data_IF_216285763721
#
_entry.id   IF_216285763721
#
_cell.length_a   1.000
_cell.length_b   1.000
_cell.length_c   1.000
_cell.angle_alpha   90.00
_cell.angle_beta   90.00
_cell.angle_gamma   90.00
#
_symmetry.space_group_name_H-M   'P 1'
#
loop_
_entity.id
_entity.type
_entity.pdbx_description
1 polymer ?
#
# COMPACT_ATOMS: atom_id res chain seq x y z
N UNK A 1 -44.12 -49.15 77.79
CA UNK A 1 -44.31 -50.10 76.12
C UNK A 1 -44.05 -49.32 74.89
N UNK A 2 -42.91 -49.38 74.42
CA UNK A 2 -42.28 -48.56 73.73
C UNK A 2 -42.76 -48.95 72.02
N UNK A 3 -43.36 -47.85 71.15
CA UNK A 3 -43.23 -47.53 69.82
C UNK A 3 -43.01 -46.48 69.33
N UNK A 4 -41.74 -46.32 68.67
CA UNK A 4 -41.23 -45.34 68.58
C UNK A 4 -41.72 -45.15 66.70
N UNK A 5 -42.35 -43.66 66.58
CA UNK A 5 -43.26 -43.88 64.70
C UNK A 5 -42.24 -43.00 64.34
N UNK A 6 -41.42 -44.07 63.45
CA UNK A 6 -39.96 -43.30 62.58
C UNK A 6 -40.60 -42.70 61.08
N UNK A 7 -40.92 -41.18 61.34
CA UNK A 7 -40.96 -40.52 60.17
C UNK A 7 -40.24 -40.60 59.21
N UNK A 8 -40.82 -41.23 57.88
CA UNK A 8 -39.60 -42.04 56.94
C UNK A 8 -39.86 -40.38 56.07
N UNK A 9 -38.57 -39.54 56.44
CA UNK A 9 -38.39 -37.99 55.79
C UNK A 9 -38.03 -38.57 53.95
N UNK A 10 -38.48 -38.65 53.56
CA UNK A 10 -38.08 -38.58 51.52
C UNK A 10 -37.24 -37.74 51.47
N UNK A 11 -35.61 -38.04 51.87
CA UNK A 11 -34.88 -37.20 50.89
C UNK A 11 -34.56 -37.27 49.47
N UNK A 12 -35.89 -36.56 48.54
CA UNK A 12 -35.07 -36.50 47.35
C UNK A 12 -33.68 -35.98 47.30
N UNK A 13 -32.76 -36.55 46.96
CA UNK A 13 -31.57 -36.37 46.85
C UNK A 13 -31.73 -35.58 45.33
N UNK A 14 -31.99 -34.45 45.30
CA UNK A 14 -31.07 -33.60 44.27
C UNK A 14 -30.46 -34.56 43.11
N UNK A 15 -30.75 -35.22 42.24
CA UNK A 15 -29.13 -35.83 41.47
C UNK A 15 -28.61 -34.59 41.28
N UNK A 16 -27.40 -34.51 42.06
CA UNK A 16 -26.29 -33.54 41.48
C UNK A 16 -25.74 -34.28 40.64
N UNK A 17 -26.23 -33.75 39.47
CA UNK A 17 -25.73 -33.59 38.17
C UNK A 17 -24.43 -34.21 37.91
N UNK A 18 -23.58 -34.79 38.39
CA UNK A 18 -22.19 -34.62 38.65
C UNK A 18 -21.24 -33.86 37.41
N UNK A 19 -21.33 -32.45 37.36
CA UNK A 19 -20.79 -31.32 36.33
C UNK A 19 -19.36 -32.26 36.86
N UNK A 20 -19.42 -33.11 35.34
CA UNK A 20 -18.24 -33.64 35.08
C UNK A 20 -17.20 -32.46 34.82
N UNK A 21 -15.81 -32.27 35.24
CA UNK A 21 -15.65 -31.00 35.18
C UNK A 21 -15.34 -30.63 33.40
N UNK A 22 -16.03 -30.25 32.90
CA UNK A 22 -16.37 -29.93 31.57
C UNK A 22 -15.60 -28.15 31.17
N UNK A 23 -16.23 -27.51 32.58
CA UNK A 23 -15.87 -26.22 32.55
C UNK A 23 -14.37 -25.12 32.53
N UNK A 24 -13.14 -25.82 33.05
CA UNK A 24 -11.88 -25.21 33.12
C UNK A 24 -11.02 -25.95 31.55
N UNK A 25 -11.00 -26.80 31.64
CA UNK A 25 -10.03 -27.27 30.54
C UNK A 25 -10.56 -26.63 28.89
N UNK A 26 -12.08 -26.40 28.87
CA UNK A 26 -13.13 -26.17 27.60
C UNK A 26 -12.29 -24.79 27.87
N UNK A 27 -13.01 -23.98 28.79
CA UNK A 27 -12.36 -22.47 29.21
C UNK A 27 -10.97 -22.32 28.64
N UNK A 28 -9.93 -23.22 29.34
CA UNK A 28 -8.69 -22.99 28.70
C UNK A 28 -8.14 -23.38 27.18
N UNK A 29 -8.67 -24.27 26.50
CA UNK A 29 -8.61 -24.26 24.85
C UNK A 29 -9.74 -23.07 24.59
N UNK A 30 -10.74 -23.22 24.56
CA UNK A 30 -11.14 -21.79 24.13
C UNK A 30 -10.47 -20.04 24.15
N UNK A 31 -10.24 -20.44 25.28
CA UNK A 31 -9.37 -18.87 25.22
C UNK A 31 -7.87 -18.97 24.14
N UNK A 32 -7.40 -20.23 24.31
CA UNK A 32 -6.09 -20.75 23.68
C UNK A 32 -6.11 -20.41 22.53
N UNK A 33 -7.48 -20.77 21.70
CA UNK A 33 -8.15 -21.19 20.23
C UNK A 33 -8.20 -19.50 20.02
N UNK A 34 -8.95 -18.86 20.83
CA UNK A 34 -9.68 -17.42 20.58
C UNK A 34 -8.25 -16.47 20.42
N UNK A 35 -7.22 -17.09 21.22
CA UNK A 35 -6.15 -16.07 21.05
C UNK A 35 -4.96 -16.21 20.00
N UNK A 36 -5.09 -17.17 19.50
CA UNK A 36 -4.53 -17.81 18.07
C UNK A 36 -5.43 -16.74 17.00
N UNK A 37 -6.93 -17.07 17.25
CA UNK A 37 -7.73 -16.50 16.44
C UNK A 37 -7.45 -15.10 16.38
N UNK A 38 -7.46 -14.28 17.26
CA UNK A 38 -7.28 -12.92 17.59
C UNK A 38 -5.66 -12.03 16.74
N UNK A 39 -4.26 -13.40 16.87
CA UNK A 39 -3.33 -12.85 16.39
C UNK A 39 -3.53 -12.84 15.04
N UNK A 40 -4.23 -14.21 14.44
CA UNK A 40 -4.65 -14.00 13.33
C UNK A 40 -5.02 -13.09 12.43
N UNK A 41 -6.19 -11.76 13.00
CA UNK A 41 -6.96 -11.40 12.38
C UNK A 41 -6.08 -10.12 12.50
N UNK A 42 -5.20 -9.82 13.71
CA UNK A 42 -4.44 -8.55 13.72
C UNK A 42 -3.25 -8.37 12.61
N UNK A 43 -3.00 -10.43 12.31
CA UNK A 43 -1.83 -10.09 11.19
C UNK A 43 -3.02 -9.39 9.74
N UNK A 44 -4.22 -10.05 9.71
CA UNK A 44 -4.61 -9.86 8.37
C UNK A 44 -5.14 -8.20 8.33
N UNK A 45 -4.96 -7.43 9.23
CA UNK A 45 -5.63 -6.30 8.92
C UNK A 45 -4.19 -5.68 9.08
N UNK A 46 -2.95 -5.45 9.96
CA UNK A 46 -1.69 -5.18 9.22
C UNK A 46 -1.28 -5.36 7.69
N UNK A 47 -1.43 -5.94 7.54
CA UNK A 47 -1.04 -6.75 5.74
C UNK A 47 -2.42 -5.60 4.73
N UNK A 48 -4.03 -5.31 5.40
CA UNK A 48 -4.51 -4.88 4.55
C UNK A 48 -4.98 -3.21 5.36
N UNK A 49 -3.80 -2.90 6.21
CA UNK A 49 -3.64 -1.32 6.21
C UNK A 49 -2.20 -1.15 5.21
N UNK A 50 -1.48 -2.08 5.03
CA UNK A 50 -0.36 -1.73 4.16
C UNK A 50 -0.49 -1.38 2.86
N UNK A 51 -2.03 -2.82 2.16
CA UNK A 51 -1.89 -2.39 1.21
C UNK A 51 -2.81 -1.25 0.85
N UNK A 52 -3.65 -0.40 1.34
CA UNK A 52 -4.37 0.58 1.41
C UNK A 52 -3.45 1.37 1.73
N UNK A 53 -2.37 2.00 2.51
CA UNK A 53 -1.23 2.93 2.03
C UNK A 53 -0.98 2.80 0.80
N UNK A 54 -0.27 1.28 0.30
CA UNK A 54 0.43 1.66 -0.66
C UNK A 54 -0.50 1.73 -2.20
N UNK A 55 -1.66 1.39 -1.89
CA UNK A 55 -2.64 2.19 -3.08
C UNK A 55 -2.49 3.51 -2.98
N UNK A 56 -3.09 4.44 -1.62
CA UNK A 56 -3.01 5.68 -1.54
C UNK A 56 -1.78 6.58 -2.05
N UNK A 57 -0.63 6.05 -1.88
CA UNK A 57 0.85 6.80 -1.90
C UNK A 57 0.88 6.38 -4.00
N UNK A 58 0.57 5.37 -4.47
CA UNK A 58 0.41 5.11 -5.59
C UNK A 58 -0.93 6.29 -6.45
N UNK A 59 -2.23 6.40 -5.79
CA UNK A 59 -2.78 7.32 -6.22
C UNK A 59 -1.97 8.84 -6.10
N UNK A 60 -1.35 9.21 -5.18
CA UNK A 60 -1.17 10.22 -4.85
C UNK A 60 -0.05 10.96 -6.13
N UNK A 61 1.29 9.97 -6.16
CA UNK A 61 2.21 10.03 -7.20
C UNK A 61 1.59 9.84 -8.91
N UNK A 62 0.56 9.15 -8.93
CA UNK A 62 -0.26 9.17 -10.46
C UNK A 62 -0.65 10.40 -10.49
N UNK A 63 -1.49 10.93 -9.44
CA UNK A 63 -1.85 12.11 -9.51
C UNK A 63 -0.71 13.42 -9.73
N UNK A 64 0.07 13.40 -8.80
CA UNK A 64 1.29 14.60 -8.98
C UNK A 64 1.74 14.22 -10.59
N UNK A 65 2.63 13.16 -10.85
CA UNK A 65 2.62 12.92 -12.09
C UNK A 65 2.23 13.06 -13.08
N UNK A 66 0.89 13.03 -13.29
CA UNK A 66 -0.21 13.73 -14.27
C UNK A 66 -0.43 15.20 -14.05
N UNK A 67 -0.87 15.57 -13.14
CA UNK A 67 -0.97 17.17 -13.34
C UNK A 67 0.34 18.02 -13.81
N UNK A 68 1.48 17.11 -13.53
CA UNK A 68 2.92 17.97 -14.06
C UNK A 68 3.21 17.84 -15.10
N UNK A 69 2.61 16.65 -15.94
CA UNK A 69 2.94 16.29 -17.11
C UNK A 69 1.84 17.41 -18.01
N UNK A 70 0.63 17.27 -17.66
CA UNK A 70 -0.45 18.14 -18.20
C UNK A 70 0.07 19.80 -18.33
N UNK A 71 0.80 19.85 -17.77
CA UNK A 71 1.70 21.71 -17.09
C UNK A 71 2.77 21.37 -17.96
N UNK A 72 3.93 20.67 -18.21
CA UNK A 72 4.57 20.34 -19.58
C UNK A 72 4.17 20.48 -20.65
N UNK A 73 3.17 20.05 -21.13
CA UNK A 73 2.36 19.51 -22.36
C UNK A 73 1.89 20.95 -22.75
N UNK A 74 1.36 21.55 -21.63
CA UNK A 74 0.77 23.38 -21.92
C UNK A 74 1.30 24.19 -22.20
N UNK A 75 3.21 24.10 -21.79
CA UNK A 75 4.46 24.91 -22.00
C UNK A 75 5.70 23.94 -22.03
N UNK A 76 5.73 23.58 -23.14
CA UNK A 76 6.93 23.13 -24.49
C UNK A 76 7.59 23.67 -24.71
N UNK A 77 8.75 24.01 -24.44
CA UNK A 77 9.83 24.58 -25.41
C UNK A 77 9.85 24.18 -27.10
N UNK A 78 9.93 24.82 -27.72
CA UNK A 78 9.69 24.46 -29.45
C UNK A 78 10.88 24.61 -29.97
N UNK A 79 11.76 23.72 -30.66
CA UNK A 79 12.70 23.53 -31.50
C UNK A 79 12.52 23.17 -32.72
N UNK A 80 13.44 23.41 -33.66
CA UNK A 80 13.33 22.99 -35.24
C UNK A 80 14.34 22.04 -35.24
N UNK A 81 13.41 20.70 -35.02
CA UNK A 81 14.67 19.44 -35.95
C UNK A 81 14.54 19.52 -36.95
N UNK A 82 15.52 19.11 -37.77
CA UNK A 82 16.20 18.70 -39.07
C UNK A 82 16.08 17.68 -39.41
N UNK A 83 15.61 16.49 -40.61
CA UNK A 83 15.51 15.39 -40.40
C UNK A 83 15.67 15.02 -42.25
N UNK A 84 16.35 13.97 -42.52
CA UNK A 84 16.23 14.11 -43.85
C UNK A 84 15.48 12.24 -44.06
N UNK A 85 14.34 12.92 -44.88
CA UNK A 85 13.84 11.86 -45.89
C UNK A 85 14.41 11.18 -46.51
N UNK A 86 13.92 9.79 -46.84
CA UNK A 86 14.20 8.55 -47.46
C UNK A 86 14.83 8.92 -48.95
N UNK A 87 14.59 10.31 -49.58
CA UNK A 87 15.59 10.95 -50.84
C UNK A 87 16.59 12.19 -50.15
N UNK A 88 17.30 12.08 -48.87
CA UNK A 88 18.15 13.03 -48.47
C UNK A 88 17.75 14.44 -48.44
N UNK A 89 16.73 14.60 -49.22
CA UNK A 89 16.09 16.41 -48.62
C UNK A 89 15.74 16.30 -47.34
N UNK A 90 16.41 17.44 -46.84
CA UNK A 90 16.08 18.30 -45.57
C UNK A 90 14.67 18.70 -45.36
N UNK A 91 14.08 17.92 -44.50
CA UNK A 91 12.61 18.55 -43.85
C UNK A 91 12.87 18.87 -42.18
N UNK A 92 12.49 20.20 -42.08
CA UNK A 92 12.13 20.45 -41.04
C UNK A 92 10.91 20.47 -40.30
N UNK A 93 10.92 20.05 -39.28
CA UNK A 93 9.90 20.00 -38.32
C UNK A 93 9.70 20.44 -36.60
N UNK A 94 9.01 20.90 -36.53
CA UNK A 94 9.23 21.48 -35.16
C UNK A 94 8.97 20.67 -33.73
N UNK A 95 9.84 20.10 -32.84
CA UNK A 95 9.55 19.39 -32.33
C UNK A 95 9.27 20.09 -30.70
N UNK A 96 8.47 19.50 -29.78
CA UNK A 96 8.44 19.68 -28.54
C UNK A 96 10.05 19.43 -27.66
N UNK A 97 10.51 20.32 -26.63
CA UNK A 97 11.78 20.27 -26.19
C UNK A 97 11.51 20.63 -24.69
N UNK A 98 11.81 19.54 -23.74
CA UNK A 98 11.23 19.40 -22.69
C UNK A 98 12.82 19.61 -21.31
N UNK A 99 13.83 19.78 -22.24
CA UNK A 99 14.68 19.44 -21.35
C UNK A 99 14.69 21.35 -20.49
N UNK A 100 13.89 22.14 -20.18
CA UNK A 100 13.60 23.13 -19.50
C UNK A 100 13.38 22.64 -17.95
N UNK A 101 12.46 21.23 -17.94
CA UNK A 101 12.22 20.74 -16.97
C UNK A 101 12.74 19.73 -16.52
N UNK A 102 14.26 19.33 -17.30
CA UNK A 102 14.98 17.91 -16.47
C UNK A 102 15.14 17.98 -15.69
N UNK A 103 15.49 17.17 -14.85
CA UNK A 103 16.40 16.75 -13.57
C UNK A 103 16.43 15.60 -12.81
N UNK A 104 17.83 15.13 -12.96
CA UNK A 104 17.84 14.09 -12.01
C UNK A 104 18.20 13.81 -10.51
N UNK A 105 17.75 15.13 -9.45
CA UNK A 105 17.89 15.41 -8.20
C UNK A 105 16.40 15.11 -8.19
N UNK A 106 16.35 14.01 -7.64
CA UNK A 106 15.40 13.60 -6.53
C UNK A 106 14.34 14.57 -5.76
N UNK A 107 15.45 15.84 -5.34
CA UNK A 107 14.35 16.26 -3.93
C UNK A 107 13.85 17.49 -4.75
N UNK A 108 14.67 17.67 -5.88
CA UNK A 108 14.48 18.68 -6.82
C UNK A 108 12.87 18.29 -7.74
N UNK A 109 13.22 17.44 -8.28
CA UNK A 109 11.67 16.44 -8.94
C UNK A 109 10.71 16.62 -7.77
N UNK A 110 10.64 16.19 -6.33
CA UNK A 110 9.95 15.61 -5.80
C UNK A 110 8.94 16.96 -5.20
N UNK A 111 10.12 17.96 -5.20
CA UNK A 111 9.31 19.57 -4.66
C UNK A 111 8.16 19.99 -5.90
N UNK A 112 8.87 19.84 -7.02
CA UNK A 112 8.23 20.03 -8.66
C UNK A 112 7.28 19.46 -8.65
N UNK A 113 6.84 17.98 -8.28
CA UNK A 113 5.72 17.50 -8.29
C UNK A 113 4.81 17.40 -6.88
N UNK A 114 5.32 18.15 -5.98
CA UNK A 114 4.44 18.50 -4.30
C UNK A 114 3.93 16.55 -4.28
N UNK A 115 4.84 15.63 -4.09
CA UNK A 115 4.52 14.38 -3.93
C UNK A 115 4.84 14.38 -2.51
N UNK A 116 3.63 13.98 -1.69
CA UNK A 116 3.54 13.53 -0.05
C UNK A 116 3.04 12.08 0.19
N UNK A 117 3.91 11.06 0.46
CA UNK A 117 4.26 9.61 0.66
C UNK A 117 3.96 9.60 2.26
N UNK A 118 2.78 8.58 2.23
CA UNK A 118 2.60 8.13 3.81
C UNK A 118 3.01 6.95 4.23
N UNK A 119 3.89 7.18 5.21
CA UNK A 119 4.74 6.26 5.91
C UNK A 119 6.00 5.50 4.92
N UNK A 120 6.13 6.03 4.05
CA UNK A 120 6.88 5.78 2.54
C UNK A 120 7.91 7.07 2.32
N UNK A 121 9.31 6.53 2.05
CA UNK A 121 10.09 7.67 0.87
C UNK A 121 10.01 7.41 -0.46
N UNK A 122 10.47 8.31 -0.97
CA UNK A 122 10.94 8.83 -2.23
C UNK A 122 12.60 7.83 -2.30
N UNK A 123 12.58 7.45 -3.24
CA UNK A 123 13.69 6.57 -3.68
C UNK A 123 14.28 7.74 -4.79
N UNK A 124 13.33 7.80 -5.87
CA UNK A 124 14.04 8.13 -7.26
C UNK A 124 13.14 9.14 -7.34
N UNK A 125 13.46 10.05 -8.00
CA UNK A 125 12.59 11.18 -8.99
C UNK A 125 13.62 11.50 -9.66
N UNK A 126 12.98 11.60 -11.31
CA UNK A 126 13.90 12.21 -12.60
C UNK A 126 12.79 12.38 -13.29
N UNK A 127 13.15 13.50 -13.83
CA UNK A 127 12.52 14.10 -15.48
C UNK A 127 13.91 14.35 -16.35
N UNK A 128 13.48 13.07 -17.20
CA UNK A 128 14.27 13.04 -18.33
C UNK A 128 14.10 14.09 -19.44
N UNK A 129 15.23 14.80 -19.71
CA UNK A 129 14.76 15.69 -21.36
C UNK A 129 14.24 15.29 -22.41
N UNK A 130 13.50 14.19 -22.89
CA UNK A 130 12.75 13.52 -23.99
C UNK A 130 11.35 13.96 -23.12
N UNK A 131 10.86 14.67 -21.50
CA UNK A 131 9.68 14.71 -20.85
C UNK A 131 9.38 13.67 -20.27
N UNK A 132 9.77 12.31 -19.98
CA UNK A 132 9.79 11.63 -19.27
C UNK A 132 9.82 11.36 -17.71
N UNK A 133 8.89 11.58 -16.90
CA UNK A 133 8.78 11.43 -15.44
C UNK A 133 9.04 10.25 -15.01
N UNK A 134 9.98 9.92 -14.46
CA UNK A 134 10.14 8.39 -13.87
C UNK A 134 10.07 8.51 -11.71
N UNK A 135 8.92 8.16 -10.86
CA UNK A 135 9.47 8.14 -9.29
C UNK A 135 9.47 6.94 -8.79
N UNK A 136 10.29 6.01 -8.20
CA UNK A 136 10.10 5.37 -7.31
C UNK A 136 10.20 5.26 -6.19
N UNK A 137 9.64 4.39 -5.26
CA UNK A 137 9.10 5.05 -3.96
C UNK A 137 8.93 3.29 -3.09
N UNK A 138 9.75 3.36 -2.02
CA UNK A 138 9.22 2.08 -1.19
C UNK A 138 7.48 2.17 -0.62
N UNK A 139 7.67 0.42 -0.61
CA UNK A 139 6.60 0.06 -0.39
C UNK A 139 6.43 -0.46 1.52
N UNK A 140 5.23 -0.14 2.31
CA UNK A 140 4.33 -0.78 3.33
C UNK A 140 5.28 -2.34 3.39
N UNK A 141 6.58 -2.43 3.72
CA UNK A 141 6.80 -4.06 3.96
C UNK A 141 7.39 -4.21 5.48
N UNK A 142 6.91 -4.95 6.09
CA UNK A 142 7.64 -5.42 7.37
C UNK A 142 8.60 -5.21 7.66
N UNK A 143 9.92 -5.51 6.49
CA UNK A 143 11.03 -5.55 6.77
C UNK A 143 11.73 -4.68 5.82
N UNK A 144 12.15 -3.03 6.32
CA UNK A 144 12.48 -1.97 5.86
C UNK A 144 13.36 -1.94 4.88
N UNK A 145 14.32 -3.26 4.09
CA UNK A 145 15.06 -2.89 3.39
C UNK A 145 14.83 -4.13 2.05
N UNK A 146 13.87 -4.62 1.96
CA UNK A 146 13.50 -5.73 0.93
C UNK A 146 13.48 -4.38 -0.12
N UNK A 147 14.29 -4.89 -1.37
CA UNK A 147 14.39 -4.14 -2.89
C UNK A 147 13.10 -4.58 -3.48
N UNK A 148 12.86 -6.16 -3.28
CA UNK A 148 11.53 -6.15 -3.56
C UNK A 148 10.08 -5.22 -3.70
N UNK A 149 9.99 -4.61 -2.65
CA UNK A 149 9.11 -3.46 -1.97
C UNK A 149 9.41 -2.39 -3.43
N UNK A 150 9.87 -2.40 -3.98
CA UNK A 150 9.91 -1.06 -4.87
C UNK A 150 8.44 -0.73 -5.55
N UNK A 151 7.79 0.28 -5.55
CA UNK A 151 6.94 0.85 -6.51
C UNK A 151 7.85 2.21 -7.65
N UNK A 152 6.84 1.73 -8.88
CA UNK A 152 7.66 2.58 -9.69
C UNK A 152 6.21 3.02 -10.61
N UNK A 153 6.13 4.48 -11.02
CA UNK A 153 5.59 4.97 -11.71
C UNK A 153 5.90 5.71 -12.86
N UNK A 154 5.96 5.83 -14.77
CA UNK A 154 6.30 6.46 -15.43
C UNK A 154 5.13 7.16 -16.08
N UNK A 155 5.21 8.33 -16.62
CA UNK A 155 4.51 9.08 -17.89
C UNK A 155 5.49 9.84 -18.54
N UNK A 156 5.33 9.43 -19.87
CA UNK A 156 5.84 10.71 -20.77
C UNK A 156 5.18 11.71 -21.40
N UNK A 157 5.64 13.28 -21.24
CA UNK A 157 4.46 14.14 -21.65
C UNK A 157 4.80 14.44 -23.09
N UNK A 158 5.33 13.56 -24.09
CA UNK A 158 4.71 13.32 -25.18
C UNK A 158 4.97 12.22 -25.83
N UNK A 159 3.69 12.09 -26.65
CA UNK A 159 4.07 10.38 -27.90
C UNK A 159 5.42 10.67 -28.90
N UNK A 160 6.45 9.39 -29.01
CA UNK A 160 7.35 9.57 -30.14
C UNK A 160 6.70 9.13 -31.27
#
# INVERSE_FOLDING_TARGET
>A
MFQQNIKKTKYCLHAYQLQRGTTIVEAIVAIFVLSFGVLALMLAQITAVNTSINAANQSEVTRAVQNYVEEMRSYPKLTIQEKLDGQDNKIQSIAKDYSQYATDNTALCANKLDIHLVNANLNTCTISADGQIKVTWGGQSLSNNDASDEFSYSLTAGQS
#
